data_IF_500632054548
#
_entry.id   IF_500632054548
#
_cell.length_a   1.000
_cell.length_b   1.000
_cell.length_c   1.000
_cell.angle_alpha   90.00
_cell.angle_beta   90.00
_cell.angle_gamma   90.00
#
_symmetry.space_group_name_H-M   'P 1'
#
loop_
_entity.id
_entity.type
_entity.pdbx_description
1 polymer ?
#
# COMPACT_ATOMS: atom_id res chain seq x y z
N UNK A 1 4.42 18.16 -18.24
CA UNK A 1 4.39 17.34 -16.58
C UNK A 1 4.55 15.63 -16.90
N UNK A 2 3.71 15.48 -18.24
CA UNK A 2 3.16 14.10 -18.57
C UNK A 2 4.83 13.22 -18.28
N UNK A 3 5.72 13.24 -19.26
CA UNK A 3 6.82 12.92 -19.05
C UNK A 3 7.57 12.56 -18.20
N UNK A 4 7.80 14.00 -17.48
CA UNK A 4 8.95 14.19 -16.39
C UNK A 4 8.44 13.59 -15.13
N UNK A 5 6.90 13.13 -15.35
CA UNK A 5 5.93 12.12 -14.09
C UNK A 5 6.39 10.91 -14.29
N UNK A 6 6.59 10.34 -15.46
CA UNK A 6 6.85 9.44 -15.75
C UNK A 6 8.28 8.65 -15.70
N UNK A 7 9.20 9.47 -15.77
CA UNK A 7 10.52 9.55 -15.26
C UNK A 7 10.68 9.12 -13.72
N UNK A 8 9.99 10.25 -12.96
CA UNK A 8 9.55 10.14 -11.48
C UNK A 8 8.92 8.65 -10.57
N UNK A 9 7.95 8.70 -11.63
CA UNK A 9 6.94 7.30 -11.27
C UNK A 9 7.97 5.89 -11.43
N UNK A 10 9.02 5.71 -12.51
CA UNK A 10 10.01 4.61 -13.42
C UNK A 10 10.84 4.98 -11.53
N UNK A 11 11.88 5.93 -11.56
CA UNK A 11 12.78 5.92 -10.30
C UNK A 11 11.97 5.34 -9.08
N UNK A 12 10.69 6.22 -8.75
CA UNK A 12 10.31 6.19 -7.60
C UNK A 12 9.62 4.18 -7.30
N UNK A 13 9.52 3.89 -8.45
CA UNK A 13 8.80 2.24 -8.26
C UNK A 13 10.40 1.10 -8.80
N UNK A 14 11.22 1.82 -8.91
CA UNK A 14 12.75 1.17 -9.05
C UNK A 14 13.18 0.90 -7.73
N UNK A 15 13.22 1.87 -6.56
CA UNK A 15 13.19 2.25 -5.48
C UNK A 15 12.59 1.51 -4.58
N UNK A 16 11.67 0.95 -5.18
CA UNK A 16 10.57 -0.35 -3.94
C UNK A 16 9.26 1.19 -3.27
N UNK A 17 9.10 2.08 -4.11
CA UNK A 17 8.18 3.18 -3.50
C UNK A 17 6.56 2.85 -3.55
N UNK A 18 5.94 2.91 -2.93
CA UNK A 18 4.38 2.44 -2.82
C UNK A 18 3.94 4.41 -3.22
N UNK A 19 3.47 4.54 -4.40
CA UNK A 19 2.86 5.55 -5.34
C UNK A 19 1.21 5.73 -4.89
N UNK A 20 0.77 6.29 -3.92
CA UNK A 20 -0.57 6.51 -4.11
C UNK A 20 -1.11 8.05 -4.80
N UNK A 21 -2.07 7.92 -5.16
CA UNK A 21 -3.21 8.95 -6.02
C UNK A 21 -2.71 10.27 -5.50
N UNK A 22 -2.73 10.37 -4.38
CA UNK A 22 -2.19 11.92 -3.95
C UNK A 22 -0.88 12.26 -4.10
N UNK A 23 -0.23 11.23 -3.95
CA UNK A 23 1.30 11.74 -4.35
C UNK A 23 1.63 12.07 -6.07
N UNK A 24 0.62 11.01 -6.58
CA UNK A 24 1.03 11.19 -7.81
C UNK A 24 0.49 12.15 -8.18
N UNK A 25 -0.95 13.03 -7.48
CA UNK A 25 -1.69 14.46 -8.32
C UNK A 25 -0.48 15.23 -7.40
N UNK A 26 0.35 15.15 -6.32
CA UNK A 26 1.41 15.96 -5.51
C UNK A 26 2.17 16.65 -6.68
N UNK A 27 2.83 15.32 -6.85
CA UNK A 27 4.09 15.58 -8.07
C UNK A 27 3.71 15.59 -9.49
N UNK A 28 2.65 16.10 -9.90
CA UNK A 28 2.14 15.97 -10.94
C UNK A 28 1.93 18.06 -10.76
N UNK A 29 1.50 18.34 -10.38
CA UNK A 29 1.29 19.82 -9.65
C UNK A 29 2.46 20.72 -9.84
N UNK A 30 3.47 19.59 -8.87
CA UNK A 30 5.35 20.58 -8.79
C UNK A 30 5.78 20.58 -10.07
N UNK A 31 5.32 19.47 -10.50
CA UNK A 31 5.63 19.49 -12.67
C UNK A 31 4.68 20.51 -13.18
N UNK A 32 4.19 21.08 -12.89
CA UNK A 32 2.93 21.69 -13.70
C UNK A 32 3.96 23.36 -13.24
N UNK A 33 4.35 23.57 -11.96
CA UNK A 33 4.94 24.76 -11.38
C UNK A 33 5.93 24.80 -12.01
N UNK A 34 6.97 24.06 -11.99
CA UNK A 34 7.98 23.98 -12.80
C UNK A 34 7.89 24.17 -14.72
N UNK A 35 7.39 23.68 -15.01
CA UNK A 35 6.70 24.24 -16.54
C UNK A 35 6.23 24.87 -16.64
N UNK A 36 5.61 26.40 -15.82
CA UNK A 36 4.70 27.25 -15.92
C UNK A 36 3.21 27.03 -16.41
N UNK A 37 2.96 25.99 -16.04
CA UNK A 37 1.59 25.43 -16.58
C UNK A 37 0.35 25.47 -15.35
N UNK A 38 0.24 27.24 -15.41
CA UNK A 38 -0.67 27.54 -14.22
C UNK A 38 -2.21 26.75 -14.47
N UNK A 39 -2.54 26.09 -15.74
CA UNK A 39 -3.96 25.58 -15.74
C UNK A 39 -4.03 24.38 -15.73
N UNK A 40 -2.70 23.89 -15.37
CA UNK A 40 -2.73 22.45 -14.95
C UNK A 40 -3.50 22.07 -13.65
N UNK A 41 -4.50 21.39 -13.31
CA UNK A 41 -5.25 21.28 -11.91
C UNK A 41 -4.91 19.82 -11.59
N UNK A 42 -4.31 18.66 -11.95
CA UNK A 42 -4.05 17.30 -11.37
C UNK A 42 -4.89 17.02 -11.41
N UNK A 43 -6.26 17.06 -11.89
CA UNK A 43 -7.24 16.18 -11.58
C UNK A 43 -7.30 14.91 -11.33
N UNK A 44 -8.48 14.27 -10.63
CA UNK A 44 -8.72 12.39 -10.26
C UNK A 44 -8.50 12.29 -11.81
N UNK A 45 -9.56 12.91 -12.42
CA UNK A 45 -9.88 12.08 -13.83
C UNK A 45 -8.49 12.34 -14.29
N UNK A 46 -7.33 12.93 -14.48
CA UNK A 46 -6.43 13.43 -15.30
C UNK A 46 -5.45 12.11 -14.87
N UNK A 47 -5.42 12.29 -13.26
CA UNK A 47 -4.44 11.02 -12.55
C UNK A 47 -5.07 9.54 -13.01
N UNK A 48 -5.80 9.27 -12.70
CA UNK A 48 -6.85 8.01 -13.40
C UNK A 48 -6.20 7.53 -15.18
N UNK A 49 -6.13 8.59 -15.83
CA UNK A 49 -5.86 8.50 -17.11
C UNK A 49 -4.37 8.20 -17.35
N UNK A 50 -3.61 8.97 -16.49
CA UNK A 50 -2.02 8.32 -16.62
C UNK A 50 -1.63 7.38 -15.94
N UNK A 51 -2.51 6.97 -14.92
CA UNK A 51 -2.18 5.59 -14.81
C UNK A 51 -2.83 4.49 -15.91
N UNK A 52 -3.85 4.41 -16.24
CA UNK A 52 -4.50 4.15 -17.59
C UNK A 52 -3.11 3.82 -18.49
N UNK A 53 -2.80 5.03 -19.38
CA UNK A 53 -1.79 4.88 -20.44
C UNK A 53 -0.54 4.59 -19.85
N UNK A 54 -0.07 4.46 -19.05
CA UNK A 54 1.10 4.18 -18.49
C UNK A 54 0.98 2.69 -17.62
N UNK A 55 -0.21 1.62 -17.59
CA UNK A 55 -0.47 0.47 -17.18
C UNK A 55 0.06 0.26 -15.80
N UNK A 56 -0.45 1.15 -15.06
CA UNK A 56 -0.24 1.34 -13.51
C UNK A 56 -1.17 1.15 -12.75
N UNK A 57 -0.61 -0.30 -12.18
CA UNK A 57 -1.74 -1.43 -11.31
C UNK A 57 -1.36 -0.82 -10.05
N UNK A 58 -3.24 -0.64 -9.35
CA UNK A 58 -3.53 -0.11 -7.96
C UNK A 58 -2.81 -1.59 -7.27
N UNK A 59 -1.96 -1.58 -6.26
CA UNK A 59 -1.33 -2.95 -5.67
C UNK A 59 -2.36 -2.50 -4.49
N UNK A 60 -3.14 -3.54 -3.65
CA UNK A 60 -3.33 -3.85 -2.27
C UNK A 60 -2.12 -4.21 -1.52
N UNK A 61 -1.47 -3.55 -0.84
CA UNK A 61 -0.49 -3.97 -0.16
C UNK A 61 -0.71 -4.02 1.09
N UNK A 62 -1.32 -5.54 1.51
CA UNK A 62 -1.54 -6.26 2.53
C UNK A 62 -0.17 -6.28 3.26
N UNK A 63 0.31 -4.98 4.25
CA UNK A 63 1.92 -4.30 4.50
C UNK A 63 1.99 -5.82 5.75
N UNK A 64 0.97 -6.49 6.38
CA UNK A 64 0.80 -7.40 7.67
C UNK A 64 1.64 -8.70 7.07
N UNK A 65 1.56 -9.01 5.52
CA UNK A 65 1.75 -10.51 4.71
C UNK A 65 2.89 -10.22 4.37
N UNK A 66 3.54 -9.08 3.59
CA UNK A 66 4.92 -8.93 3.77
C UNK A 66 6.30 -8.92 4.66
N UNK A 67 5.70 -8.03 6.22
CA UNK A 67 6.01 -8.49 7.25
C UNK A 67 6.52 -10.00 7.72
N UNK A 68 5.40 -10.66 7.46
CA UNK A 68 5.35 -12.08 8.25
C UNK A 68 7.04 -12.89 8.25
N UNK A 69 7.84 -13.41 9.08
CA UNK A 69 9.20 -13.99 8.79
C UNK A 69 8.61 -15.87 8.37
N UNK A 70 8.37 -15.67 7.45
CA UNK A 70 7.82 -16.91 6.26
C UNK A 70 9.16 -18.08 7.09
N UNK A 71 10.71 -17.55 7.40
CA UNK A 71 11.59 -18.78 7.68
C UNK A 71 11.15 -19.60 8.95
N UNK A 72 10.57 -18.91 9.70
CA UNK A 72 10.41 -19.74 11.14
C UNK A 72 8.97 -19.78 11.68
N UNK A 73 7.75 -19.16 10.27
CA UNK A 73 6.62 -19.83 10.55
C UNK A 73 6.62 -21.52 11.36
N UNK A 74 7.26 -22.44 10.56
CA UNK A 74 6.86 -23.97 10.99
C UNK A 74 7.89 -24.03 12.25
N UNK A 75 8.21 -23.47 12.79
CA UNK A 75 8.73 -23.13 14.23
C UNK A 75 7.47 -22.73 15.00
N UNK A 76 7.35 -21.51 14.61
CA UNK A 76 6.09 -20.81 15.03
C UNK A 76 5.13 -21.50 15.26
N UNK A 77 4.74 -22.60 14.47
CA UNK A 77 3.13 -22.94 14.37
C UNK A 77 3.26 -23.96 15.13
N UNK A 78 4.66 -24.81 15.38
CA UNK A 78 4.68 -26.42 16.33
C UNK A 78 4.49 -25.95 17.42
N UNK A 79 5.55 -24.47 18.36
CA UNK A 79 5.41 -24.20 19.38
C UNK A 79 3.85 -23.59 19.96
N UNK A 80 3.06 -23.23 19.20
CA UNK A 80 1.38 -22.89 19.26
C UNK A 80 1.10 -24.04 19.67
N UNK A 81 0.97 -24.97 18.61
CA UNK A 81 0.19 -26.36 18.98
C UNK A 81 0.74 -26.99 20.52
N UNK A 82 1.88 -26.92 20.44
CA UNK A 82 2.37 -27.46 22.49
C UNK A 82 1.89 -26.03 22.92
N UNK A 83 1.49 -25.07 23.15
CA UNK A 83 1.18 -24.06 23.88
C UNK A 83 -1.03 -24.87 24.15
N UNK A 84 -1.45 -24.64 23.04
CA UNK A 84 -2.76 -24.81 22.41
C UNK A 84 -2.96 -26.48 23.38
N UNK A 85 -2.19 -27.50 23.03
CA UNK A 85 -2.31 -28.97 23.71
C UNK A 85 -2.98 -28.70 25.34
N UNK A 86 -2.52 -27.14 26.11
CA UNK A 86 -2.98 -27.13 27.50
C UNK A 86 -4.13 -26.32 28.12
N UNK A 87 -4.81 -26.42 26.74
CA UNK A 87 -6.18 -25.43 26.72
C UNK A 87 -7.34 -26.02 26.10
N UNK A 88 -8.20 -26.08 26.67
CA UNK A 88 -10.03 -26.94 25.88
C UNK A 88 -10.02 -26.03 24.80
N UNK A 89 -10.54 -26.70 23.72
CA UNK A 89 -11.43 -25.84 22.48
C UNK A 89 -11.86 -25.13 22.27
N UNK A 90 -12.81 -24.52 23.99
CA UNK A 90 -13.33 -23.30 24.21
C UNK A 90 -12.85 -22.50 24.69
N UNK A 91 -11.61 -22.66 25.02
CA UNK A 91 -10.86 -21.59 25.63
C UNK A 91 -10.01 -21.04 24.77
N UNK A 92 -9.97 -21.18 23.59
CA UNK A 92 -9.18 -20.99 22.15
C UNK A 92 -9.74 -20.09 21.47
N UNK A 93 -9.15 -18.78 21.46
CA UNK A 93 -10.37 -18.05 20.46
C UNK A 93 -8.89 -17.08 19.48
N UNK A 94 -9.40 -17.24 18.66
CA UNK A 94 -8.81 -15.91 17.55
C UNK A 94 -9.13 -14.86 17.54
N UNK A 95 -8.43 -13.70 17.89
CA UNK A 95 -8.21 -12.55 17.83
C UNK A 95 -7.39 -11.93 17.14
N UNK A 96 -7.71 -11.81 15.75
CA UNK A 96 -7.03 -11.12 14.64
C UNK A 96 -7.20 -9.62 14.17
N UNK A 97 -8.28 -9.32 14.83
CA UNK A 97 -8.31 -7.67 14.68
C UNK A 97 -9.41 -7.35 16.10
N UNK A 98 -8.26 -6.51 16.55
CA UNK A 98 -9.46 -5.55 17.48
C UNK A 98 -9.81 -4.11 17.28
N UNK A 99 -11.20 -4.41 16.53
CA UNK A 99 -11.45 -3.22 16.02
C UNK A 99 -12.23 -2.35 17.51
N UNK A 100 -11.95 -1.29 17.38
CA UNK A 100 -12.12 -0.22 18.39
C UNK A 100 -14.15 0.65 18.01
N UNK A 101 -14.82 -0.11 18.71
CA UNK A 101 -15.92 0.10 18.38
C UNK A 101 -16.17 1.33 19.68
N UNK A 102 -16.44 2.29 18.83
CA UNK A 102 -16.69 3.82 19.54
C UNK A 102 -18.11 3.95 19.22
N UNK A 103 -19.13 4.17 20.14
CA UNK A 103 -20.49 4.43 19.63
C UNK A 103 -21.08 6.13 19.20
N UNK A 104 -21.20 6.75 18.47
CA UNK A 104 -22.07 7.82 18.21
C UNK A 104 -22.66 8.27 18.92
#
# INVERSE_FOLDING_TARGET
IEEALTLWVENALQAGLIISDDILSTKALEFAFLCNEEKFKGSEGWVDNFKKRHNLKQYNVHEEAASAPLQDLDIMRENLHQILKNYDSKDIFNCDETGLFWKM
#
